data_IF_227095953704
#
_entry.id   IF_227095953704
#
_cell.length_a   1.000
_cell.length_b   1.000
_cell.length_c   1.000
_cell.angle_alpha   90.00
_cell.angle_beta   90.00
_cell.angle_gamma   90.00
#
_symmetry.space_group_name_H-M   'P 1'
#
loop_
_entity.id
_entity.type
_entity.pdbx_description
1 polymer ?
#
# COMPACT_ATOMS: atom_id res chain seq x y z
N UNK A 1 -5.09 1.46 -5.43
CA UNK A 1 -5.69 0.03 -5.75
C UNK A 1 -5.32 -0.15 -7.57
N UNK A 2 -4.97 1.08 -8.43
CA UNK A 2 -4.71 0.66 -9.64
C UNK A 2 -3.42 -0.28 -9.77
N UNK A 3 -2.47 0.42 -9.25
CA UNK A 3 -1.12 -0.82 -9.29
C UNK A 3 -1.58 -2.28 -9.37
N UNK A 4 -2.27 -2.21 -8.11
CA UNK A 4 -2.50 -4.25 -8.04
C UNK A 4 -3.29 -4.68 -9.32
N UNK A 5 -4.50 -4.06 -9.78
CA UNK A 5 -5.24 -4.48 -10.84
C UNK A 5 -4.44 -4.50 -12.06
N UNK A 6 -3.35 -3.76 -12.13
CA UNK A 6 -2.74 -3.57 -13.42
C UNK A 6 -1.80 -4.45 -14.05
N UNK A 7 -1.26 -5.06 -11.82
CA UNK A 7 0.00 -6.17 -11.79
C UNK A 7 -1.11 -7.68 -12.26
N UNK A 8 -2.02 -7.55 -11.49
CA UNK A 8 -2.98 -8.82 -11.91
C UNK A 8 -3.22 -9.09 -13.28
N UNK A 9 -3.75 -8.15 -14.23
CA UNK A 9 -3.26 -8.45 -15.55
C UNK A 9 -2.35 -8.78 -16.52
N UNK A 10 -1.17 -8.94 -15.42
CA UNK A 10 -0.19 -9.69 -15.72
C UNK A 10 0.04 -11.09 -15.87
N UNK A 11 0.58 -11.84 -16.87
CA UNK A 11 0.70 -13.15 -17.20
C UNK A 11 1.85 -13.57 -15.86
N UNK A 12 2.57 -12.86 -15.49
CA UNK A 12 3.93 -13.38 -14.31
C UNK A 12 3.60 -13.08 -12.72
N UNK A 13 3.62 -14.17 -12.45
CA UNK A 13 4.23 -13.36 -10.85
C UNK A 13 5.24 -12.77 -10.47
N UNK A 14 6.16 -12.58 -10.96
CA UNK A 14 7.39 -11.74 -11.38
C UNK A 14 6.72 -10.30 -11.76
N UNK A 15 6.05 -10.00 -12.72
CA UNK A 15 5.22 -8.89 -12.91
C UNK A 15 4.11 -7.94 -12.22
N UNK A 16 3.44 -9.12 -11.57
CA UNK A 16 2.77 -9.01 -10.50
C UNK A 16 3.58 -8.52 -8.96
N UNK A 17 4.68 -9.46 -8.81
CA UNK A 17 4.83 -8.26 -7.38
C UNK A 17 6.04 -7.10 -7.76
N UNK A 18 6.36 -6.59 -8.96
CA UNK A 18 6.48 -5.54 -9.61
C UNK A 18 5.41 -4.49 -8.91
N UNK A 19 4.52 -4.89 -9.65
CA UNK A 19 3.01 -3.69 -9.87
C UNK A 19 2.77 -3.98 -8.24
N UNK A 20 2.86 -4.96 -7.02
CA UNK A 20 2.80 -4.53 -5.82
C UNK A 20 3.71 -3.87 -4.99
N UNK A 21 5.05 -3.82 -5.45
CA UNK A 21 5.80 -3.29 -4.69
C UNK A 21 5.24 -1.77 -5.08
N UNK A 22 4.85 -1.09 -5.88
CA UNK A 22 4.64 0.03 -6.62
C UNK A 22 3.38 0.04 -5.82
N UNK A 23 2.51 -0.60 -5.59
CA UNK A 23 1.41 -0.32 -4.58
C UNK A 23 1.84 -0.31 -3.13
N UNK A 24 2.53 -1.11 -2.73
CA UNK A 24 3.28 -0.56 -1.21
C UNK A 24 3.64 0.73 -0.77
N UNK A 25 4.59 1.00 -1.87
CA UNK A 25 5.11 2.24 -1.80
C UNK A 25 4.03 3.15 -1.52
N UNK A 26 3.01 3.10 -3.02
CA UNK A 26 1.78 4.42 -2.19
C UNK A 26 1.10 4.66 -1.37
N UNK A 27 0.89 3.02 -0.51
CA UNK A 27 0.97 2.86 0.71
C UNK A 27 1.94 3.89 2.00
N UNK A 28 2.79 3.82 1.68
CA UNK A 28 3.58 4.26 2.50
C UNK A 28 3.75 6.32 2.26
N UNK A 29 3.63 6.43 0.95
CA UNK A 29 3.27 8.30 0.66
C UNK A 29 1.83 8.39 1.41
N UNK A 30 1.16 8.20 1.20
CA UNK A 30 -0.48 8.07 1.82
C UNK A 30 -0.03 8.49 3.27
N UNK A 31 0.78 7.77 4.16
CA UNK A 31 0.75 7.56 5.75
C UNK A 31 1.83 8.97 5.82
N UNK A 32 2.95 9.09 4.78
CA UNK A 32 3.53 10.73 4.86
C UNK A 32 3.08 11.60 4.74
N UNK A 33 1.71 11.77 4.11
CA UNK A 33 0.73 13.32 3.40
C UNK A 33 -0.18 13.28 4.82
N UNK A 34 -0.59 11.96 5.22
CA UNK A 34 -1.53 11.95 6.30
C UNK A 34 -0.84 12.74 7.71
N UNK A 35 0.62 13.24 7.92
CA UNK A 35 1.19 13.89 8.79
C UNK A 35 1.25 15.13 8.78
N UNK A 36 1.44 15.58 7.08
CA UNK A 36 0.95 17.00 6.84
C UNK A 36 0.07 17.12 6.78
N UNK A 37 -0.97 16.48 6.49
CA UNK A 37 -2.75 16.86 6.96
C UNK A 37 -2.52 16.76 8.33
N UNK A 38 -2.02 16.30 8.96
CA UNK A 38 -2.15 16.78 10.27
C UNK A 38 -1.98 17.42 10.94
N UNK A 39 -0.89 18.22 10.38
CA UNK A 39 0.35 19.07 10.93
C UNK A 39 -0.57 20.14 10.43
N UNK A 40 -1.30 20.65 9.13
CA UNK A 40 -2.19 21.80 8.78
C UNK A 40 -3.49 21.67 9.26
N UNK A 41 -3.56 20.76 10.13
CA UNK A 41 -5.36 20.71 11.13
C UNK A 41 -6.14 20.46 9.99
N UNK A 42 -5.88 19.67 8.90
CA UNK A 42 -6.56 19.49 7.91
C UNK A 42 -7.52 18.07 8.04
N UNK A 43 -7.03 17.53 8.69
CA UNK A 43 -7.61 16.11 10.07
C UNK A 43 -7.44 15.95 11.16
N UNK A 44 -8.35 15.28 11.96
CA UNK A 44 -8.33 15.42 13.44
C UNK A 44 -7.21 14.29 13.58
N UNK A 45 -6.22 13.88 15.28
CA UNK A 45 -6.06 13.16 15.62
C UNK A 45 -6.17 11.68 15.33
N UNK A 46 -7.69 11.79 15.76
CA UNK A 46 -8.50 10.33 15.64
C UNK A 46 -8.89 10.26 13.92
N UNK A 47 -8.81 10.75 13.10
CA UNK A 47 -9.13 10.75 12.02
C UNK A 47 -7.46 10.05 11.21
N UNK A 48 -6.50 10.58 11.66
CA UNK A 48 -4.96 10.22 11.39
C UNK A 48 -4.44 9.50 12.07
N UNK A 49 -5.42 8.82 13.24
CA UNK A 49 -4.71 7.11 13.74
C UNK A 49 -5.35 6.15 13.05
N UNK A 50 -7.36 6.66 12.60
CA UNK A 50 -7.60 5.59 11.87
C UNK A 50 -7.07 5.07 10.27
N UNK A 51 -6.78 6.13 9.52
CA UNK A 51 -6.57 6.41 8.20
C UNK A 51 -5.07 5.79 8.14
N UNK A 52 -4.16 6.29 8.75
CA UNK A 52 -2.75 5.82 8.97
C UNK A 52 -2.66 4.49 9.26
N UNK A 53 -3.77 3.77 10.35
CA UNK A 53 -3.86 2.38 10.45
C UNK A 53 -4.10 1.34 9.11
N UNK A 54 -5.17 2.03 8.58
CA UNK A 54 -5.65 1.60 7.47
C UNK A 54 -4.43 1.09 6.45
N UNK A 55 -4.24 2.58 6.21
CA UNK A 55 -2.73 2.57 5.00
C UNK A 55 -2.05 1.32 5.54
N UNK A 56 -1.50 1.53 6.73
CA UNK A 56 -0.45 0.42 7.31
C UNK A 56 -1.09 -0.91 6.74
N UNK A 57 -2.11 -1.58 7.14
CA UNK A 57 -2.73 -2.70 6.97
C UNK A 57 -2.87 -3.11 5.33
N UNK A 58 -2.93 -2.82 4.69
CA UNK A 58 -2.98 -2.39 3.49
C UNK A 58 -1.60 -2.84 3.12
N UNK A 59 -0.76 -1.89 3.06
CA UNK A 59 0.94 -2.36 3.02
C UNK A 59 1.26 -3.67 3.86
N UNK A 60 0.58 -3.91 4.78
CA UNK A 60 0.80 -5.53 5.02
C UNK A 60 0.40 -6.41 4.63
N UNK A 61 -0.86 -6.70 3.96
CA UNK A 61 -1.51 -7.18 2.98
C UNK A 61 -0.69 -7.58 1.49
N UNK A 62 -0.38 -6.66 0.98
CA UNK A 62 0.47 -6.38 -0.03
C UNK A 62 1.95 -7.47 0.25
N UNK A 63 2.62 -7.00 1.17
CA UNK A 63 3.81 -7.52 1.92
C UNK A 63 3.78 -9.27 1.77
N UNK A 64 2.65 -9.40 2.32
CA UNK A 64 2.30 -10.83 2.72
C UNK A 64 2.10 -11.46 1.14
N UNK A 65 1.14 -10.76 -0.02
CA UNK A 65 1.05 -11.40 -1.11
C UNK A 65 2.00 -11.57 -1.90
N UNK A 66 3.21 -10.70 -1.81
CA UNK A 66 4.55 -10.58 -2.36
C UNK A 66 5.09 -11.46 -2.07
N UNK A 67 4.97 -11.53 -0.94
CA UNK A 67 5.97 -13.05 -0.09
C UNK A 67 5.51 -14.34 -0.81
N UNK A 68 4.01 -14.44 -0.56
CA UNK A 68 3.84 -15.77 -0.92
C UNK A 68 3.65 -15.90 -2.43
N UNK A 69 3.70 -14.96 -3.53
CA UNK A 69 4.50 -15.46 -4.56
C UNK A 69 5.50 -15.68 -5.09
N UNK A 70 6.61 -14.78 -4.03
CA UNK A 70 7.93 -15.24 -4.64
C UNK A 70 8.05 -16.46 -3.83
N UNK A 71 7.68 -17.24 -2.86
CA UNK A 71 7.57 -18.66 -2.57
C UNK A 71 6.82 -19.50 -3.64
N UNK A 72 5.99 -19.65 -4.48
CA UNK A 72 5.15 -20.45 -4.97
C UNK A 72 5.94 -20.68 -6.50
N UNK A 73 7.09 -20.01 -6.95
CA UNK A 73 7.88 -19.90 -8.05
C UNK A 73 9.32 -20.98 -7.27
#
# INVERSE_FOLDING_TARGET
MSNIAEGFDRRSDKELTNFLSIARDSSSEVQNDLYIALDLNYISQVEFNQFYQEAKKIAQQINGLMTYLRSSN
#
